data_IF_732921746140
#
_entry.id   IF_732921746140
#
_cell.length_a   1.000
_cell.length_b   1.000
_cell.length_c   1.000
_cell.angle_alpha   90.00
_cell.angle_beta   90.00
_cell.angle_gamma   90.00
#
_symmetry.space_group_name_H-M   'P 1'
#
loop_
_entity.id
_entity.type
_entity.pdbx_description
1 polymer ?
#
# COMPACT_ATOMS: atom_id res chain seq x y z
N UNK A 1 20.71 9.83 -9.04
CA UNK A 1 19.81 9.76 -8.15
C UNK A 1 18.77 10.86 -7.96
N UNK A 2 18.01 10.44 -8.39
CA UNK A 2 16.96 11.84 -8.55
C UNK A 2 15.90 12.03 -7.52
N UNK A 3 15.49 13.26 -6.89
CA UNK A 3 14.49 13.12 -6.14
C UNK A 3 13.04 13.21 -6.41
N UNK A 4 12.81 11.68 -6.83
CA UNK A 4 11.32 10.63 -7.15
C UNK A 4 11.45 9.20 -6.92
N UNK A 5 12.94 8.61 -7.05
CA UNK A 5 12.86 7.16 -6.96
C UNK A 5 12.29 6.66 -5.94
N UNK A 6 11.57 7.07 -4.87
CA UNK A 6 10.96 6.39 -3.76
C UNK A 6 9.82 6.86 -3.88
N UNK A 7 8.62 6.56 -5.08
CA UNK A 7 7.06 6.36 -4.73
C UNK A 7 6.70 6.29 -3.20
N UNK A 8 5.45 7.37 -3.31
CA UNK A 8 5.19 7.75 -1.84
C UNK A 8 5.24 6.64 -1.16
N UNK A 9 4.98 6.33 0.26
CA UNK A 9 5.59 5.15 1.21
C UNK A 9 4.28 4.22 0.72
N UNK A 10 4.47 2.84 0.03
CA UNK A 10 3.10 1.69 -0.45
C UNK A 10 3.34 0.88 0.31
N UNK A 11 2.28 0.05 0.09
CA UNK A 11 1.90 -1.76 0.32
C UNK A 11 1.88 -2.27 -0.40
N UNK A 12 1.89 -3.66 -1.27
CA UNK A 12 1.18 -4.18 -1.95
C UNK A 12 0.12 -5.29 -1.01
N UNK A 13 -1.19 -5.10 -2.03
CA UNK A 13 -2.41 -6.08 -1.62
C UNK A 13 -2.06 -7.25 -2.46
N UNK A 14 -1.67 -8.60 -2.57
CA UNK A 14 -1.70 -9.44 -3.53
C UNK A 14 -3.24 -10.35 -3.37
N UNK A 15 -3.62 -10.23 -4.42
CA UNK A 15 -4.82 -11.79 -4.82
C UNK A 15 -3.88 -12.97 -4.97
N UNK A 16 -5.05 -14.04 -4.37
CA UNK A 16 -4.70 -15.07 -4.57
C UNK A 16 -4.22 -15.75 -6.04
N UNK A 17 -5.19 -15.11 -7.48
CA UNK A 17 -4.65 -15.34 -8.44
C UNK A 17 -3.77 -14.57 -9.15
N UNK A 18 -2.63 -13.96 -8.09
CA UNK A 18 -1.28 -13.16 -8.54
C UNK A 18 -1.80 -12.09 -9.02
N UNK A 19 -2.90 -11.31 -9.29
CA UNK A 19 -2.97 -10.18 -9.45
C UNK A 19 -2.76 -9.18 -7.86
N UNK A 20 -2.03 -8.02 -8.06
CA UNK A 20 -1.82 -7.12 -7.74
C UNK A 20 -2.37 -5.51 -7.02
N UNK A 21 -2.28 -4.75 -6.31
CA UNK A 21 -2.75 -3.38 -6.14
C UNK A 21 -1.73 -2.94 -4.86
N UNK A 22 -0.91 -1.71 -5.73
CA UNK A 22 0.13 -0.89 -4.73
C UNK A 22 -1.10 0.45 -3.95
N UNK A 23 -1.07 0.80 -2.84
CA UNK A 23 -1.74 1.02 -1.62
C UNK A 23 -0.77 2.59 -1.17
N UNK A 24 -0.44 3.49 -1.45
CA UNK A 24 -0.29 4.85 -0.80
C UNK A 24 -0.82 4.53 0.89
N UNK A 25 0.43 4.71 1.62
CA UNK A 25 0.05 4.47 3.24
C UNK A 25 -0.77 5.79 3.50
N UNK A 26 -0.19 6.71 3.26
CA UNK A 26 -0.80 7.83 4.10
C UNK A 26 -2.27 8.56 3.56
N UNK A 27 -2.37 8.09 2.37
CA UNK A 27 -4.09 8.52 1.87
C UNK A 27 -4.97 7.73 1.62
N UNK A 28 -4.50 6.24 2.03
CA UNK A 28 -5.13 4.97 1.17
C UNK A 28 -5.37 4.98 -0.15
N UNK A 29 -4.69 5.86 -1.09
CA UNK A 29 -5.12 5.71 -2.68
C UNK A 29 -4.53 4.43 -3.12
N UNK A 30 -5.61 3.83 -4.41
CA UNK A 30 -4.58 2.83 -5.49
C UNK A 30 -3.83 3.59 -6.00
N UNK A 31 -2.31 3.18 -6.22
CA UNK A 31 -1.50 4.21 -6.98
C UNK A 31 -1.16 3.07 -7.90
N UNK A 32 -1.44 1.75 -8.16
CA UNK A 32 -1.28 1.03 -9.33
C UNK A 32 -2.03 -0.33 -8.76
N UNK A 33 -2.83 -0.89 -9.61
CA UNK A 33 -3.15 -1.99 -9.88
C UNK A 33 -4.80 -2.16 -10.27
N UNK A 34 -5.11 -3.37 -10.42
CA UNK A 34 -6.28 -3.86 -10.97
C UNK A 34 -7.22 -4.44 -9.79
N UNK A 35 -7.17 -4.74 -8.61
CA UNK A 35 -8.04 -5.14 -7.95
C UNK A 35 -9.23 -4.40 -7.19
N UNK A 36 -10.29 -4.84 -7.43
CA UNK A 36 -11.69 -4.50 -7.39
C UNK A 36 -11.61 -3.85 -5.88
N UNK A 37 -13.14 -2.64 -5.83
CA UNK A 37 -12.80 -2.33 -4.40
C UNK A 37 -13.67 -3.04 -3.44
N UNK A 38 -14.16 -4.37 -4.02
CA UNK A 38 -14.75 -5.26 -2.62
C UNK A 38 -13.69 -6.15 -2.72
N UNK A 39 -12.59 -5.96 -3.36
CA UNK A 39 -11.11 -7.29 -2.89
C UNK A 39 -10.85 -6.03 -2.17
N UNK A 40 -10.36 -4.91 -1.85
CA UNK A 40 -9.71 -4.61 -1.16
C UNK A 40 -10.36 -3.98 0.20
N UNK A 41 -11.84 -3.88 -0.01
CA UNK A 41 -12.63 -3.30 1.56
C UNK A 41 -11.82 -4.30 2.46
N UNK A 42 -11.81 -5.11 2.77
CA UNK A 42 -11.12 -5.70 4.50
C UNK A 42 -9.73 -4.72 4.48
N UNK A 43 -8.86 -5.47 3.81
CA UNK A 43 -7.35 -4.74 3.66
C UNK A 43 -7.14 -2.89 4.08
N UNK A 44 -8.31 -2.38 3.58
CA UNK A 44 -8.27 -0.56 3.37
C UNK A 44 -8.93 -0.29 4.48
N UNK A 45 -9.88 -1.17 5.32
CA UNK A 45 -10.01 -1.29 6.39
C UNK A 45 -9.21 -1.32 7.71
N UNK A 46 -8.48 -2.30 7.17
CA UNK A 46 -7.29 -2.69 8.51
C UNK A 46 -6.32 -1.29 8.26
N UNK A 47 -6.01 -1.13 7.18
CA UNK A 47 -4.98 -0.12 7.03
C UNK A 47 -5.44 1.58 7.48
N UNK A 48 -6.96 1.56 7.46
CA UNK A 48 -7.05 2.58 8.10
C UNK A 48 -6.24 2.57 9.77
N UNK A 49 -7.01 1.62 10.34
CA UNK A 49 -6.68 1.79 12.03
C UNK A 49 -5.02 0.94 11.89
N UNK A 50 -4.21 0.70 10.98
CA UNK A 50 -2.73 0.02 11.01
C UNK A 50 -1.75 1.28 10.60
N UNK A 51 -2.13 2.46 10.57
CA UNK A 51 -1.22 3.36 9.25
C UNK A 51 -0.18 3.64 10.07
N UNK A 52 -0.06 4.18 11.53
CA UNK A 52 1.22 3.77 11.88
C UNK A 52 1.93 2.45 11.72
N UNK A 53 1.96 1.70 12.20
CA UNK A 53 2.67 -0.04 11.74
C UNK A 53 2.55 -0.29 10.21
N UNK A 54 1.95 0.52 9.47
CA UNK A 54 2.67 0.29 7.97
C UNK A 54 3.87 1.29 8.02
N UNK A 55 3.36 2.54 8.17
CA UNK A 55 4.66 3.83 8.04
C UNK A 55 6.13 3.14 8.80
N UNK A 56 5.83 2.63 9.98
CA UNK A 56 7.05 2.50 10.69
C UNK A 56 7.98 1.33 9.94
N UNK A 57 6.84 -0.25 9.91
CA UNK A 57 7.61 -1.17 8.48
C UNK A 57 7.78 -0.37 7.55
N UNK A 58 7.47 0.54 7.05
CA UNK A 58 8.11 0.83 5.46
C UNK A 58 9.33 1.41 5.49
N UNK A 59 9.73 2.25 6.46
CA UNK A 59 10.48 3.01 7.28
C UNK A 59 11.78 1.81 7.83
N UNK A 60 11.38 0.91 8.20
CA UNK A 60 12.59 -0.13 8.46
C UNK A 60 12.93 -0.90 7.55
N UNK A 61 12.10 -1.29 5.62
CA UNK A 61 12.33 -1.76 5.24
C UNK A 61 12.91 -1.16 4.12
N UNK A 62 13.00 0.23 4.00
CA UNK A 62 13.48 1.40 3.57
C UNK A 62 14.56 2.05 3.80
N UNK A 63 15.42 1.81 4.95
CA UNK A 63 16.39 3.18 5.44
C UNK A 63 17.58 4.09 4.66
#
# INVERSE_FOLDING_TARGET
MYAADHLPPHFHVRARDGREALVDIATLEVLRGHLRPRELAEVMAWARDSRALLSAKWKELNP
#
